data_IF_769240203104
#
_entry.id   IF_769240203104
#
_cell.length_a   1.000
_cell.length_b   1.000
_cell.length_c   1.000
_cell.angle_alpha   90.00
_cell.angle_beta   90.00
_cell.angle_gamma   90.00
#
_symmetry.space_group_name_H-M   'P 1'
#
loop_
_entity.id
_entity.type
_entity.pdbx_description
1 polymer ?
#
# COMPACT_ATOMS: atom_id res chain seq x y z
N UNK A 1 32.50 -88.55 -15.44
CA UNK A 1 33.24 -87.37 -15.42
C UNK A 1 32.41 -85.74 -14.48
N UNK A 2 31.63 -85.74 -13.75
CA UNK A 2 31.29 -84.64 -13.57
C UNK A 2 31.69 -83.51 -13.33
N UNK A 3 31.15 -82.20 -14.55
CA UNK A 3 31.72 -81.09 -14.57
C UNK A 3 30.77 -80.34 -14.34
N UNK A 4 31.15 -80.03 -12.99
CA UNK A 4 30.31 -78.38 -12.13
C UNK A 4 30.30 -77.16 -13.34
N UNK A 5 29.39 -76.15 -13.57
CA UNK A 5 30.01 -75.16 -14.05
C UNK A 5 29.49 -73.90 -12.74
N UNK A 6 30.24 -73.22 -12.64
CA UNK A 6 30.65 -72.09 -11.60
C UNK A 6 29.34 -70.91 -12.38
N UNK A 7 28.03 -70.54 -12.23
CA UNK A 7 27.93 -69.13 -12.23
C UNK A 7 28.07 -67.90 -11.48
N UNK A 8 29.33 -67.17 -12.18
CA UNK A 8 29.69 -65.72 -11.44
C UNK A 8 28.62 -64.73 -11.85
N UNK A 9 27.96 -64.22 -10.51
CA UNK A 9 26.83 -63.32 -10.65
C UNK A 9 27.50 -62.21 -10.29
N UNK A 10 27.66 -60.85 -11.37
CA UNK A 10 28.21 -59.89 -11.11
C UNK A 10 27.46 -58.81 -10.41
N UNK A 11 27.03 -58.46 -9.37
CA UNK A 11 26.83 -57.26 -8.85
C UNK A 11 27.66 -55.81 -9.13
N UNK A 12 26.63 -55.11 -9.91
CA UNK A 12 26.56 -53.88 -10.32
C UNK A 12 26.32 -53.19 -9.25
N UNK A 13 27.22 -52.31 -8.71
CA UNK A 13 26.56 -51.65 -7.80
C UNK A 13 26.70 -49.95 -8.56
N UNK A 14 25.42 -49.62 -9.02
CA UNK A 14 25.43 -48.30 -9.57
C UNK A 14 25.16 -47.05 -8.26
N UNK A 15 26.01 -46.54 -8.09
CA UNK A 15 26.12 -45.59 -7.28
C UNK A 15 25.28 -44.06 -7.53
N UNK A 16 24.04 -43.48 -7.52
CA UNK A 16 23.57 -42.67 -7.74
C UNK A 16 24.26 -41.63 -6.99
N UNK A 17 25.06 -40.35 -7.59
CA UNK A 17 25.19 -39.55 -7.00
C UNK A 17 24.12 -38.39 -7.36
N UNK A 18 23.43 -38.24 -6.11
CA UNK A 18 22.39 -37.26 -6.24
C UNK A 18 23.55 -35.48 -6.46
N UNK A 19 23.06 -35.16 -7.27
CA UNK A 19 23.61 -33.46 -7.29
C UNK A 19 22.73 -33.12 -6.50
N UNK A 20 23.18 -32.97 -5.52
CA UNK A 20 22.59 -31.88 -4.81
C UNK A 20 22.81 -29.92 -5.02
N UNK A 21 22.26 -29.88 -6.03
CA UNK A 21 22.25 -28.23 -5.93
C UNK A 21 21.76 -27.54 -4.75
N UNK A 22 22.55 -27.13 -3.80
CA UNK A 22 21.90 -26.02 -2.87
C UNK A 22 21.62 -25.13 -3.47
N UNK A 23 20.18 -25.11 -3.41
CA UNK A 23 19.54 -23.55 -4.11
C UNK A 23 20.18 -22.22 -3.19
N UNK A 24 20.57 -21.17 -3.58
CA UNK A 24 21.47 -20.46 -2.59
C UNK A 24 19.95 -19.76 -2.01
N UNK A 25 19.65 -19.90 -0.43
CA UNK A 25 18.89 -19.04 -0.01
C UNK A 25 18.86 -17.79 -0.58
N UNK A 26 17.61 -16.98 -0.89
CA UNK A 26 17.24 -15.30 -1.18
C UNK A 26 18.07 -14.57 -0.61
N UNK A 27 18.40 -13.66 -1.05
CA UNK A 27 19.04 -12.25 -0.56
C UNK A 27 17.74 -11.10 0.27
N UNK A 28 18.28 -10.65 1.52
CA UNK A 28 16.88 -9.72 1.96
C UNK A 28 17.27 -8.90 1.13
N UNK A 29 15.41 -8.10 0.94
CA UNK A 29 15.49 -7.16 0.21
C UNK A 29 15.12 -7.59 -1.27
N UNK A 30 15.15 -8.84 -1.95
CA UNK A 30 14.91 -9.16 -2.70
C UNK A 30 13.45 -9.56 -2.33
N UNK A 31 12.60 -9.79 -3.82
CA UNK A 31 11.00 -10.46 -3.95
C UNK A 31 11.12 -11.98 -3.42
N UNK A 32 12.17 -12.72 -3.59
CA UNK A 32 12.45 -14.17 -3.44
C UNK A 32 12.48 -14.10 -1.75
N UNK A 33 13.15 -13.43 -1.34
CA UNK A 33 13.49 -13.73 -0.05
C UNK A 33 12.09 -13.00 1.03
N UNK A 34 11.63 -12.34 0.33
CA UNK A 34 9.70 -11.82 0.95
C UNK A 34 8.81 -13.18 0.66
N UNK A 35 8.69 -13.43 -0.56
CA UNK A 35 7.80 -14.72 -0.64
C UNK A 35 8.58 -16.08 0.03
N UNK A 36 9.33 -15.98 0.41
CA UNK A 36 10.12 -17.72 1.27
C UNK A 36 9.42 -17.07 2.87
N UNK A 37 9.73 -16.11 3.00
CA UNK A 37 9.45 -15.77 4.51
C UNK A 37 8.06 -15.25 4.58
N UNK A 38 7.53 -14.97 3.87
CA UNK A 38 5.77 -14.66 3.85
C UNK A 38 5.04 -16.00 3.75
N UNK A 39 5.55 -17.18 2.93
CA UNK A 39 5.08 -18.68 3.11
C UNK A 39 5.03 -19.59 3.88
N UNK A 40 5.95 -18.88 5.00
CA UNK A 40 6.35 -19.54 6.03
C UNK A 40 5.11 -19.29 7.38
N UNK A 41 4.37 -18.08 6.60
CA UNK A 41 3.85 -17.26 8.29
C UNK A 41 2.11 -17.48 7.31
N UNK A 42 1.52 -17.59 6.22
CA UNK A 42 0.46 -17.64 5.09
C UNK A 42 0.38 -18.24 4.02
N UNK A 43 -0.69 -18.68 3.72
CA UNK A 43 -0.63 -19.27 2.40
C UNK A 43 -1.34 -18.08 1.56
N UNK A 44 0.02 -17.69 1.43
CA UNK A 44 -0.16 -16.72 0.23
C UNK A 44 -0.73 -16.72 -1.20
N UNK A 45 -0.77 -15.61 -1.54
CA UNK A 45 -1.32 -15.56 -3.11
C UNK A 45 -0.43 -14.74 -4.04
N UNK A 46 0.12 -15.82 -5.02
CA UNK A 46 1.73 -14.89 -5.95
C UNK A 46 0.51 -14.60 -7.36
N UNK A 47 0.68 -13.36 -7.73
CA UNK A 47 0.22 -13.02 -9.31
C UNK A 47 1.73 -13.12 -9.72
N UNK A 48 1.31 -12.95 -10.96
CA UNK A 48 2.81 -12.48 -11.88
C UNK A 48 2.34 -12.18 -13.36
N UNK A 49 3.04 -11.37 -14.01
CA UNK A 49 3.03 -10.85 -15.65
C UNK A 49 3.11 -11.84 -16.23
N UNK A 50 2.70 -11.78 -17.42
CA UNK A 50 2.83 -12.66 -18.44
C UNK A 50 4.33 -13.95 -18.65
N UNK A 51 5.44 -12.29 -18.60
CA UNK A 51 6.72 -12.57 -18.76
C UNK A 51 7.51 -12.96 -17.56
N UNK A 52 6.56 -13.21 -16.36
CA UNK A 52 6.87 -13.87 -15.21
C UNK A 52 7.81 -12.80 -14.54
N UNK A 53 8.00 -11.36 -14.72
CA UNK A 53 8.62 -10.33 -14.46
C UNK A 53 7.94 -9.63 -13.40
N UNK A 54 6.88 -9.08 -13.50
CA UNK A 54 6.47 -8.88 -12.82
C UNK A 54 5.87 -9.63 -11.85
N UNK A 55 5.71 -9.31 -10.50
CA UNK A 55 4.98 -10.33 -9.35
C UNK A 55 4.46 -9.63 -8.44
N UNK A 56 3.13 -9.62 -7.91
CA UNK A 56 2.95 -9.38 -6.28
C UNK A 56 2.19 -10.15 -5.66
N UNK A 57 2.91 -10.11 -4.04
CA UNK A 57 2.16 -11.33 -3.05
C UNK A 57 1.45 -10.57 -2.31
N UNK A 58 0.37 -11.44 -2.06
CA UNK A 58 -1.03 -11.44 -1.46
C UNK A 58 -1.18 -12.07 -0.05
N UNK A 59 -1.48 -11.83 1.21
CA UNK A 59 -1.95 -12.42 2.14
C UNK A 59 -3.32 -12.61 2.59
N UNK A 60 -4.35 -13.35 2.25
CA UNK A 60 -5.27 -13.57 2.59
C UNK A 60 -5.34 -13.56 4.37
N UNK A 61 -4.16 -13.87 4.95
CA UNK A 61 -3.96 -14.19 6.40
C UNK A 61 -4.07 -12.68 7.45
N UNK A 62 -3.24 -11.60 6.43
CA UNK A 62 -2.85 -10.29 7.51
C UNK A 62 -3.67 -8.96 6.19
N UNK A 63 -4.84 -9.33 7.02
CA UNK A 63 -5.68 -8.21 6.23
C UNK A 63 -5.78 -8.33 4.10
N UNK A 64 -5.56 -9.22 3.53
CA UNK A 64 -5.89 -9.66 2.53
C UNK A 64 -4.55 -8.30 1.70
N UNK A 65 -3.77 -7.87 2.26
CA UNK A 65 -3.06 -6.56 1.89
C UNK A 65 -2.12 -7.40 0.93
N UNK A 66 -1.46 -6.09 0.12
CA UNK A 66 -0.72 -6.75 -0.81
C UNK A 66 0.38 -6.45 -0.20
N UNK A 67 1.92 -7.60 0.07
CA UNK A 67 3.14 -7.35 1.03
C UNK A 67 3.76 -6.70 0.16
N UNK A 68 4.15 -7.17 -0.96
CA UNK A 68 5.23 -6.51 -1.90
C UNK A 68 4.51 -7.20 -3.24
N UNK A 69 5.53 -6.37 -4.66
CA UNK A 69 5.49 -6.49 -6.04
C UNK A 69 6.76 -6.50 -6.61
N UNK A 70 7.20 -7.02 -7.71
CA UNK A 70 9.00 -6.87 -7.99
C UNK A 70 8.22 -6.13 -9.57
N UNK A 71 9.74 -6.10 -9.91
CA UNK A 71 9.40 -5.87 -11.66
C UNK A 71 10.64 -6.86 -12.33
N UNK A 72 11.06 -7.77 -11.64
CA UNK A 72 12.67 -8.43 -12.24
C UNK A 72 12.34 -9.88 -11.53
N UNK A 73 11.33 -10.58 -10.91
CA UNK A 73 11.08 -11.70 -10.42
C UNK A 73 11.31 -11.73 -9.18
N UNK A 74 12.11 -13.45 -8.76
CA UNK A 74 12.64 -13.62 -7.17
C UNK A 74 13.67 -13.11 -7.06
N UNK A 75 14.27 -13.11 -7.87
CA UNK A 75 15.69 -11.82 -7.71
C UNK A 75 15.83 -10.23 -8.08
N UNK A 76 14.63 -9.67 -8.32
CA UNK A 76 14.62 -8.53 -8.18
C UNK A 76 14.31 -7.59 -6.56
N UNK A 77 14.46 -6.26 -6.97
CA UNK A 77 13.74 -5.31 -5.54
C UNK A 77 11.93 -5.95 -5.03
N UNK A 78 11.91 -6.00 -3.79
CA UNK A 78 10.87 -5.56 -2.91
C UNK A 78 10.77 -4.48 -2.86
N UNK A 79 9.26 -3.81 -3.22
CA UNK A 79 9.09 -2.72 -3.62
C UNK A 79 8.24 -2.59 -2.08
N UNK A 80 7.79 -3.19 -1.30
CA UNK A 80 6.62 -2.94 -0.13
C UNK A 80 7.18 -2.59 1.17
N UNK A 81 7.28 -2.59 1.87
CA UNK A 81 7.86 -1.83 3.03
C UNK A 81 7.30 -3.60 4.05
N UNK A 82 7.76 -4.39 5.10
CA UNK A 82 7.92 -5.85 5.36
C UNK A 82 8.76 -5.28 6.80
N UNK A 83 7.71 -5.20 7.68
CA UNK A 83 8.30 -5.26 9.33
C UNK A 83 8.21 -6.54 10.15
N UNK A 84 9.55 -7.46 9.89
CA UNK A 84 9.47 -8.87 9.80
C UNK A 84 9.41 -9.15 11.37
N UNK A 85 9.74 -8.37 12.17
CA UNK A 85 10.31 -8.46 13.24
C UNK A 85 8.55 -8.74 14.31
N UNK A 86 7.56 -7.98 13.61
CA UNK A 86 5.89 -8.24 13.98
C UNK A 86 5.40 -9.30 13.56
N UNK A 87 6.09 -10.25 13.07
CA UNK A 87 5.30 -11.52 12.25
C UNK A 87 5.89 -12.75 13.79
N UNK A 88 7.13 -12.06 14.54
CA UNK A 88 7.59 -12.92 15.69
C UNK A 88 6.85 -12.70 17.03
N UNK A 89 6.23 -11.55 17.37
CA UNK A 89 5.43 -11.38 18.25
C UNK A 89 4.44 -12.35 18.84
N UNK A 90 4.69 -13.03 20.36
CA UNK A 90 3.60 -14.03 20.97
C UNK A 90 2.38 -13.44 20.76
N UNK A 91 1.77 -12.00 20.55
CA UNK A 91 0.66 -11.75 20.98
C UNK A 91 0.65 -10.61 19.86
N UNK A 92 -0.47 -10.30 19.70
CA UNK A 92 -0.62 -9.46 18.88
C UNK A 92 -0.72 -7.79 19.58
N UNK A 93 0.01 -6.56 18.90
CA UNK A 93 -0.21 -5.30 20.17
C UNK A 93 -1.84 -5.17 20.16
N UNK A 94 -1.52 -4.01 21.21
CA UNK A 94 -2.95 -3.91 21.20
C UNK A 94 -3.53 -2.68 20.04
N UNK A 95 -2.76 -1.68 20.15
CA UNK A 95 -3.15 -0.81 19.36
C UNK A 95 -2.86 -0.54 17.83
N UNK A 96 -1.82 -1.10 17.24
CA UNK A 96 -1.62 -1.69 16.07
C UNK A 96 -0.65 -2.95 15.41
N UNK A 97 -0.72 -4.00 14.53
CA UNK A 97 -0.01 -4.65 14.26
C UNK A 97 0.75 -4.39 13.10
N UNK A 98 1.99 -3.56 12.90
CA UNK A 98 2.56 -2.87 11.84
C UNK A 98 2.96 -3.95 11.39
N UNK A 99 2.76 -4.81 10.18
CA UNK A 99 3.55 -5.97 9.76
C UNK A 99 4.01 -5.52 8.33
N UNK A 100 3.81 -4.38 7.95
CA UNK A 100 4.05 -3.79 7.03
C UNK A 100 2.86 -4.11 5.63
N UNK A 101 3.30 -3.62 4.53
CA UNK A 101 2.16 -3.95 3.49
C UNK A 101 2.72 -2.59 2.07
N UNK A 102 2.80 -3.36 0.94
CA UNK A 102 2.48 -2.07 -0.15
C UNK A 102 1.34 -1.32 -0.62
N UNK A 103 -0.04 -2.19 -0.40
CA UNK A 103 -0.88 -1.90 -0.15
C UNK A 103 -1.64 -2.60 0.74
N UNK A 104 -2.47 -1.54 1.52
CA UNK A 104 -3.05 -1.97 2.63
C UNK A 104 -4.76 -1.04 2.43
N UNK A 105 -5.79 -1.57 2.63
CA UNK A 105 -7.07 -1.31 3.19
C UNK A 105 -7.13 -0.68 4.88
N UNK A 106 -7.45 0.55 4.48
CA UNK A 106 -8.05 1.11 6.06
C UNK A 106 -9.57 1.57 5.58
N UNK A 107 -10.54 1.89 6.84
CA UNK A 107 -11.39 2.67 6.75
C UNK A 107 -11.39 3.59 7.64
N UNK A 108 -12.29 5.11 6.83
CA UNK A 108 -11.82 6.32 7.90
C UNK A 108 -13.33 6.17 8.91
N UNK A 109 -13.07 7.12 9.67
CA UNK A 109 -12.44 8.00 9.59
C UNK A 109 -11.44 7.44 10.97
N UNK A 110 -10.51 8.34 11.31
CA UNK A 110 -9.29 7.70 12.35
C UNK A 110 -9.83 8.23 13.42
N UNK A 111 -9.91 10.17 13.39
CA UNK A 111 -10.19 10.49 14.28
C UNK A 111 -11.90 11.28 14.03
N UNK A 112 -12.45 12.46 15.07
CA UNK A 112 -13.16 13.29 14.74
C UNK A 112 -14.45 12.47 15.25
N UNK A 113 -15.64 12.95 15.50
CA UNK A 113 -17.02 12.23 15.76
C UNK A 113 -17.59 11.33 15.32
N UNK A 114 -17.25 10.64 14.28
CA UNK A 114 -17.02 9.37 13.77
C UNK A 114 -16.15 8.45 13.71
N UNK A 115 -15.07 8.35 14.28
CA UNK A 115 -13.79 8.02 14.35
C UNK A 115 -14.67 6.55 14.43
N UNK A 116 -13.92 5.70 13.82
CA UNK A 116 -13.42 4.11 13.98
C UNK A 116 -12.62 3.25 14.94
N UNK A 117 -11.55 3.92 15.46
CA UNK A 117 -10.62 3.96 16.45
C UNK A 117 -10.52 4.06 17.70
N UNK A 118 -11.73 5.06 18.30
CA UNK A 118 -11.68 5.27 19.75
C UNK A 118 -12.81 4.71 19.75
N UNK A 119 -13.47 4.29 21.10
CA UNK A 119 -14.46 4.08 21.83
C UNK A 119 -15.23 4.95 22.26
N UNK A 120 -16.90 5.05 22.42
CA UNK A 120 -17.56 6.18 22.87
C UNK A 120 -17.05 7.25 24.08
N UNK A 121 -16.68 7.87 24.20
CA UNK A 121 -16.50 9.01 25.52
C UNK A 121 -15.45 8.70 25.82
N UNK A 122 -14.21 7.92 25.32
CA UNK A 122 -12.98 7.92 25.49
C UNK A 122 -12.30 9.56 24.86
N UNK A 123 -11.02 9.93 25.35
CA UNK A 123 -10.13 10.78 25.10
C UNK A 123 -9.54 10.46 23.79
N UNK A 124 -8.94 11.29 22.52
CA UNK A 124 -8.26 10.58 21.03
C UNK A 124 -6.93 10.91 21.79
N UNK A 125 -6.34 9.95 22.48
CA UNK A 125 -4.94 10.27 22.62
C UNK A 125 -4.40 8.37 22.46
N UNK A 126 -2.90 8.60 22.30
CA UNK A 126 -2.51 7.32 21.81
C UNK A 126 -3.02 6.07 22.56
N UNK A 127 -2.97 6.59 24.03
CA UNK A 127 -3.26 5.16 24.57
C UNK A 127 -5.20 4.51 24.50
N UNK A 128 -6.18 5.51 23.91
CA UNK A 128 -7.20 4.73 23.37
C UNK A 128 -7.54 4.59 21.93
N UNK A 129 -6.29 4.86 21.44
CA UNK A 129 -6.35 4.44 19.95
C UNK A 129 -6.09 2.74 19.82
N UNK A 130 -6.78 2.69 18.74
CA UNK A 130 -6.79 0.96 18.30
C UNK A 130 -7.61 0.72 17.23
N UNK A 131 -6.37 0.05 16.05
CA UNK A 131 -7.26 -0.32 14.95
C UNK A 131 -7.89 -1.37 14.86
N UNK A 132 -9.50 -1.31 13.83
CA UNK A 132 -10.24 -2.00 14.05
C UNK A 132 -9.28 -3.42 13.57
N UNK A 133 -9.76 -4.46 14.24
CA UNK A 133 -9.05 -6.43 13.84
C UNK A 133 -9.14 -6.25 12.88
N UNK A 134 -10.28 -6.07 12.05
CA UNK A 134 -10.74 -6.83 10.26
C UNK A 134 -9.98 -5.66 9.78
N UNK A 135 -9.47 -4.31 9.91
CA UNK A 135 -8.14 -4.24 8.97
C UNK A 135 -6.65 -3.62 9.93
N UNK A 136 -6.51 -4.74 10.55
CA UNK A 136 -5.36 -4.64 12.09
C UNK A 136 -4.27 -5.91 11.11
N UNK A 137 -5.45 -7.21 12.15
CA UNK A 137 -4.69 -8.57 12.01
C UNK A 137 -5.47 -10.02 11.85
N UNK A 138 -6.69 -9.56 11.66
CA UNK A 138 -7.68 -10.70 11.18
C UNK A 138 -7.20 -10.70 9.73
N UNK A 139 -7.78 -12.36 9.15
CA UNK A 139 -7.70 -12.73 8.33
C UNK A 139 -8.91 -12.82 7.06
N UNK A 140 -8.55 -12.75 6.00
CA UNK A 140 -9.60 -12.60 5.17
C UNK A 140 -10.14 -13.53 4.15
N UNK A 141 -11.28 -13.89 3.65
CA UNK A 141 -11.73 -15.31 3.42
C UNK A 141 -11.18 -15.26 1.68
N UNK A 142 -10.11 -15.69 0.78
CA UNK A 142 -9.79 -15.82 -0.09
C UNK A 142 -11.18 -16.26 -0.97
N UNK A 143 -11.82 -15.42 -2.06
CA UNK A 143 -13.06 -16.13 -2.72
C UNK A 143 -12.59 -16.81 -3.74
N UNK A 144 -11.53 -16.21 -4.81
CA UNK A 144 -11.36 -17.13 -6.03
C UNK A 144 -9.36 -16.67 -6.03
N UNK A 145 -8.96 -16.80 -6.88
CA UNK A 145 -7.59 -16.71 -7.68
C UNK A 145 -7.21 -17.26 -8.38
N UNK A 146 -6.44 -16.91 -9.65
CA UNK A 146 -5.80 -16.94 -10.58
C UNK A 146 -4.68 -16.44 -10.58
N UNK A 147 -3.44 -16.96 -12.07
CA UNK A 147 -2.35 -16.26 -12.45
C UNK A 147 -2.47 -14.90 -12.14
N UNK A 148 -2.93 -13.92 -12.36
CA UNK A 148 -3.43 -12.58 -12.38
C UNK A 148 -4.72 -12.12 -11.64
N UNK A 149 -5.10 -12.74 -10.66
CA UNK A 149 -6.14 -11.93 -10.24
C UNK A 149 -6.54 -12.74 -8.85
N UNK A 150 -7.30 -11.90 -7.81
CA UNK A 150 -7.33 -12.67 -6.69
C UNK A 150 -8.71 -11.55 -5.93
N UNK A 151 -9.25 -12.30 -5.25
CA UNK A 151 -11.06 -11.64 -5.02
C UNK A 151 -10.81 -11.98 -3.41
N UNK A 152 -10.73 -11.11 -2.65
CA UNK A 152 -10.97 -11.59 -1.15
C UNK A 152 -12.40 -10.70 0.03
N UNK A 153 -12.80 -11.53 0.81
CA UNK A 153 -13.85 -10.75 1.32
C UNK A 153 -13.50 -11.01 2.96
N UNK A 154 -14.42 -10.03 3.64
CA UNK A 154 -14.82 -9.69 5.09
C UNK A 154 -16.03 -9.28 5.45
N UNK A 155 -16.72 -9.86 6.16
CA UNK A 155 -17.57 -8.96 7.21
C UNK A 155 -17.12 -8.83 8.32
N UNK A 156 -17.53 -7.75 8.82
CA UNK A 156 -17.41 -7.46 10.28
C UNK A 156 -18.13 -6.36 10.59
N UNK A 157 -18.26 -5.91 12.19
CA UNK A 157 -19.22 -4.72 13.11
C UNK A 157 -18.37 -4.15 13.51
N UNK A 158 -18.32 -2.61 13.07
CA UNK A 158 -17.16 -1.59 13.95
C UNK A 158 -18.40 -0.69 14.24
N UNK A 159 -18.06 -0.24 15.85
CA UNK A 159 -18.89 0.90 16.05
C UNK A 159 -18.35 2.16 16.16
N UNK A 160 -18.90 3.61 15.78
CA UNK A 160 -17.80 4.67 15.51
C UNK A 160 -17.98 5.30 17.11
N UNK A 161 -16.87 6.35 17.14
CA UNK A 161 -17.04 7.38 18.52
C UNK A 161 -18.65 7.35 18.79
N UNK A 162 -19.51 7.75 17.82
CA UNK A 162 -21.02 8.80 18.25
C UNK A 162 -22.10 7.03 18.65
N UNK A 163 -21.37 6.24 18.78
CA UNK A 163 -22.40 5.09 18.99
C UNK A 163 -23.16 3.74 18.12
N UNK A 164 -22.91 4.82 16.98
CA UNK A 164 -23.81 4.05 15.58
C UNK A 164 -22.62 2.05 15.64
N UNK A 165 -23.02 1.09 15.76
CA UNK A 165 -22.83 0.25 15.21
C UNK A 165 -23.08 0.20 13.50
N UNK A 166 -21.72 0.13 13.04
CA UNK A 166 -21.78 -0.54 11.50
C UNK A 166 -21.44 -1.66 11.26
N UNK A 167 -22.63 -2.19 10.40
CA UNK A 167 -22.06 -3.90 9.86
C UNK A 167 -22.20 -3.66 8.64
N UNK A 168 -20.23 -3.96 8.04
CA UNK A 168 -20.30 -3.84 6.85
C UNK A 168 -19.13 -5.01 6.14
N UNK A 169 -19.88 -5.09 4.75
CA UNK A 169 -19.60 -6.06 3.87
C UNK A 169 -18.35 -5.91 3.44
N UNK A 170 -16.96 -6.05 3.08
CA UNK A 170 -15.20 -5.70 2.67
C UNK A 170 -15.12 -6.64 1.43
N UNK A 171 -14.93 -6.01 0.10
CA UNK A 171 -14.81 -6.67 -0.73
C UNK A 171 -13.38 -6.07 -1.49
N UNK A 172 -12.46 -6.94 -1.98
CA UNK A 172 -10.81 -6.17 -2.53
C UNK A 172 -10.51 -7.38 -3.75
N UNK A 173 -10.45 -7.04 -4.23
CA UNK A 173 -10.41 -7.89 -5.97
C UNK A 173 -8.98 -7.08 -6.24
N UNK A 174 -7.79 -7.73 -6.41
CA UNK A 174 -6.10 -7.52 -6.88
C UNK A 174 -6.33 -8.05 -8.24
N UNK A 175 -5.59 -6.92 -9.22
CA UNK A 175 -5.19 -7.33 -10.48
C UNK A 175 -3.74 -7.05 -10.75
N UNK A 176 -3.03 -7.98 -11.46
CA UNK A 176 -1.75 -7.47 -11.74
C UNK A 176 -2.02 -7.04 -13.31
N UNK A 177 -0.98 -6.06 -13.32
CA UNK A 177 -1.47 -5.13 -15.32
C UNK A 177 0.00 -5.19 -15.94
N UNK A 178 -0.75 -5.72 -17.66
CA UNK A 178 0.68 -6.13 -18.26
C UNK A 178 0.82 -4.95 -18.83
N UNK A 179 2.29 -4.92 -19.26
CA UNK A 179 2.57 -3.94 -20.10
C UNK A 179 2.08 -2.95 -20.99
N UNK A 180 0.88 -3.61 -21.71
CA UNK A 180 -0.06 -2.65 -22.04
C UNK A 180 -0.77 -1.86 -21.90
N UNK A 181 -1.43 -2.50 -20.74
CA UNK A 181 -2.46 -1.86 -19.92
C UNK A 181 -1.88 -0.63 -18.69
N UNK A 182 -0.55 -0.86 -18.50
CA UNK A 182 -0.36 -0.12 -18.03
C UNK A 182 -0.04 1.59 -18.68
N UNK A 183 0.88 1.37 -20.21
CA UNK A 183 0.80 2.38 -21.08
C UNK A 183 -0.67 3.10 -21.22
N UNK A 184 -1.18 2.28 -21.28
CA UNK A 184 -2.57 2.70 -21.66
C UNK A 184 -3.43 3.19 -20.69
N UNK A 185 -2.94 3.08 -19.22
CA UNK A 185 -3.53 3.58 -18.03
C UNK A 185 -2.84 5.00 -17.38
N UNK A 186 -1.43 4.78 -17.86
CA UNK A 186 -0.83 6.25 -17.51
C UNK A 186 -0.56 7.29 -18.88
N UNK A 187 -0.97 6.85 -19.82
CA UNK A 187 -1.18 7.72 -21.28
C UNK A 187 0.27 8.23 -21.94
N UNK A 188 0.91 6.83 -21.58
CA UNK A 188 2.49 6.78 -22.53
C UNK A 188 2.84 6.19 -23.46
N UNK A 189 3.39 6.43 -24.53
CA UNK A 189 2.85 5.86 -26.13
C UNK A 189 3.78 4.38 -26.24
N UNK A 190 5.27 4.82 -25.36
CA UNK A 190 6.23 3.73 -25.51
C UNK A 190 7.02 3.36 -23.80
N UNK A 191 6.59 2.21 -23.71
CA UNK A 191 7.94 1.64 -22.25
C UNK A 191 9.68 1.89 -22.81
N UNK A 192 10.33 2.38 -22.33
CA UNK A 192 11.92 2.27 -22.73
C UNK A 192 12.43 0.67 -22.69
N UNK A 193 12.88 0.05 -23.33
CA UNK A 193 12.77 -1.47 -23.55
C UNK A 193 13.89 -2.23 -21.90
N UNK A 194 15.01 -1.06 -21.68
CA UNK A 194 15.66 -1.14 -20.33
C UNK A 194 14.93 -0.48 -19.13
N UNK A 195 13.70 -0.04 -19.30
CA UNK A 195 12.98 -0.42 -17.77
C UNK A 195 11.83 -1.21 -17.63
N UNK A 196 12.59 -1.87 -16.46
CA UNK A 196 11.45 -2.68 -15.75
C UNK A 196 10.44 -2.03 -15.47
N UNK A 197 9.19 -3.07 -15.24
CA UNK A 197 8.13 -2.63 -14.92
C UNK A 197 7.14 -3.42 -13.77
N UNK A 198 5.98 -3.38 -12.75
CA UNK A 198 5.45 -3.93 -12.42
C UNK A 198 4.39 -3.13 -12.26
N UNK A 199 3.15 -3.27 -12.29
CA UNK A 199 1.55 -2.56 -12.17
C UNK A 199 1.04 -3.72 -11.34
N UNK A 200 -0.12 -3.04 -10.24
CA UNK A 200 -1.01 -3.45 -9.72
C UNK A 200 -1.85 -2.48 -9.78
N UNK A 201 -3.44 -2.83 -9.83
CA UNK A 201 -4.78 -2.36 -8.93
C UNK A 201 -5.55 -3.44 -7.92
N UNK A 202 -5.83 -2.38 -6.90
CA UNK A 202 -7.41 -2.68 -6.27
C UNK A 202 -8.51 -1.94 -6.45
N UNK A 203 -9.68 -2.95 -6.44
CA UNK A 203 -10.51 -2.24 -6.19
C UNK A 203 -11.20 -2.58 -4.62
N UNK A 204 -11.22 -2.02 -4.03
CA UNK A 204 -12.05 -1.91 -2.85
C UNK A 204 -13.26 -1.59 -2.76
N UNK A 205 -14.32 -2.31 -2.78
CA UNK A 205 -15.94 -2.32 -2.03
C UNK A 205 -16.29 -2.12 -1.07
N UNK A 206 -17.02 -1.59 -0.14
CA UNK A 206 -17.57 -1.64 0.82
C UNK A 206 -19.49 -1.41 0.60
N UNK A 207 -19.82 -2.52 1.45
CA UNK A 207 -21.54 -2.43 1.53
C UNK A 207 -21.94 -2.39 2.63
N UNK A 208 -22.47 -1.95 2.81
CA UNK A 208 -23.70 -1.72 4.55
C UNK A 208 -24.52 -2.93 4.25
N UNK A 209 -23.95 -4.30 5.02
CA UNK A 209 -24.40 -5.37 4.94
C UNK A 209 -25.56 -5.63 6.24
N UNK A 210 -25.65 -3.91 7.12
CA UNK A 210 -26.67 -4.26 7.81
C UNK A 210 -28.62 -3.49 7.53
N UNK A 211 -28.89 -3.16 8.39
CA UNK A 211 -30.07 -2.47 8.52
C UNK A 211 -30.06 -0.69 8.72
N UNK A 212 -29.44 -0.15 8.85
CA UNK A 212 -29.54 1.32 8.98
C UNK A 212 -29.08 1.74 8.19
N UNK A 213 -29.44 3.09 7.57
CA UNK A 213 -28.56 3.64 7.00
C UNK A 213 -27.21 4.62 7.51
N UNK A 214 -26.68 4.49 6.51
CA UNK A 214 -25.38 5.49 6.80
C UNK A 214 -25.77 6.78 6.04
N UNK A 215 -25.59 7.90 7.20
CA UNK A 215 -25.62 9.21 6.86
C UNK A 215 -24.61 10.37 7.51
N UNK A 216 -24.85 11.33 7.51
CA UNK A 216 -24.73 12.42 8.16
C UNK A 216 -24.41 12.64 9.86
N UNK A 217 -25.63 12.24 10.25
CA UNK A 217 -26.27 11.62 11.34
C UNK A 217 -25.92 10.58 12.42
N UNK A 218 -25.69 9.55 11.70
CA UNK A 218 -25.20 8.06 12.14
C UNK A 218 -23.72 8.05 11.99
N UNK A 219 -22.87 8.82 10.68
CA UNK A 219 -21.85 8.66 10.65
C UNK A 219 -21.50 7.60 9.49
N UNK A 220 -20.59 7.98 8.50
CA UNK A 220 -20.51 7.10 7.55
C UNK A 220 -18.88 5.96 7.41
N UNK A 221 -18.54 5.29 7.14
CA UNK A 221 -16.82 5.00 7.23
C UNK A 221 -16.50 5.58 5.62
N UNK A 222 -15.26 5.89 5.11
CA UNK A 222 -14.54 5.28 4.38
C UNK A 222 -13.69 4.67 3.82
N UNK A 223 -13.21 4.45 2.78
CA UNK A 223 -11.97 3.44 2.22
C UNK A 223 -11.09 4.24 1.90
N UNK A 224 -9.82 3.73 2.47
CA UNK A 224 -8.88 4.56 2.32
C UNK A 224 -7.65 3.36 2.02
N UNK A 225 -6.64 3.93 1.11
CA UNK A 225 -5.85 2.84 0.54
C UNK A 225 -4.55 3.26 1.13
N UNK A 226 -3.39 2.90 1.59
CA UNK A 226 -2.38 2.91 2.65
C UNK A 226 -1.26 2.45 1.78
N UNK A 227 -0.21 2.55 0.78
CA UNK A 227 0.88 1.75 0.39
C UNK A 227 2.05 2.42 1.41
N UNK A 228 2.73 1.32 1.79
CA UNK A 228 3.99 1.06 2.15
C UNK A 228 5.15 0.63 1.76
N UNK A 229 6.02 2.06 1.62
CA UNK A 229 7.43 1.98 0.63
C UNK A 229 8.26 2.09 1.54
N UNK A 230 9.62 0.58 0.86
CA UNK A 230 11.34 1.32 1.63
C UNK A 230 11.77 2.61 1.19
N UNK A 231 12.16 3.89 2.08
CA UNK A 231 12.98 4.83 1.98
C UNK A 231 13.89 4.75 1.36
N UNK A 232 14.51 5.64 0.97
CA UNK A 232 16.00 5.84 0.86
C UNK A 232 16.31 7.30 1.23
N UNK A 233 17.53 7.85 1.41
CA UNK A 233 18.20 9.05 1.80
C UNK A 233 17.48 9.92 0.64
N UNK A 234 17.64 9.81 -0.81
CA UNK A 234 17.23 10.37 -1.41
C UNK A 234 15.69 9.93 -2.17
N UNK A 235 14.74 9.76 -1.52
CA UNK A 235 13.24 9.69 -1.83
C UNK A 235 12.32 10.77 -1.03
N UNK A 236 12.11 11.02 -2.20
CA UNK A 236 11.27 12.59 -2.99
C UNK A 236 9.31 11.95 -2.97
N UNK A 237 8.66 12.42 -2.78
CA UNK A 237 6.88 12.11 -2.97
C UNK A 237 7.09 13.16 -3.36
N UNK A 238 5.96 13.35 -4.92
CA UNK A 238 5.16 14.24 -5.80
C UNK A 238 4.38 14.19 -5.45
N UNK A 239 3.67 15.19 -5.44
CA UNK A 239 2.31 15.78 -5.05
C UNK A 239 1.48 16.70 -5.90
N UNK A 240 1.01 16.26 -7.23
CA UNK A 240 1.14 17.20 -8.34
C UNK A 240 -1.13 17.92 -7.15
N UNK A 241 -1.04 19.43 -7.88
CA UNK A 241 -2.12 19.57 -7.32
C UNK A 241 -2.77 20.96 -8.07
N UNK A 242 -3.70 21.18 -7.99
CA UNK A 242 -4.58 22.45 -9.12
C UNK A 242 -4.38 23.50 -8.01
N UNK A 243 -3.92 24.64 -8.70
CA UNK A 243 -3.27 25.98 -8.53
C UNK A 243 -4.47 26.58 -8.72
N UNK A 244 -5.53 26.75 -9.55
CA UNK A 244 -6.60 27.89 -9.56
C UNK A 244 -7.70 27.54 -8.49
N UNK A 245 -7.69 26.16 -7.91
CA UNK A 245 -8.75 26.26 -6.95
C UNK A 245 -8.35 27.52 -5.52
N UNK A 246 -9.72 27.19 -5.27
CA UNK A 246 -9.72 28.23 -3.41
C UNK A 246 -8.84 27.30 -2.50
N UNK A 247 -8.90 28.24 -1.12
CA UNK A 247 -8.38 27.78 -0.32
C UNK A 247 -6.79 26.93 -0.04
N UNK A 248 -6.54 26.50 1.50
CA UNK A 248 -4.98 25.66 1.58
C UNK A 248 -4.60 24.93 0.43
N UNK A 249 -3.38 24.72 -0.24
CA UNK A 249 -3.07 23.81 -0.91
C UNK A 249 -2.86 22.06 -0.07
N UNK A 250 -2.62 22.41 0.74
CA UNK A 250 -2.07 21.04 1.30
C UNK A 250 -2.55 21.50 3.18
N UNK A 251 -3.14 20.64 3.82
CA UNK A 251 -2.94 20.22 5.27
C UNK A 251 -1.25 19.89 5.49
N UNK A 252 -0.65 20.50 6.79
CA UNK A 252 1.28 19.76 6.74
C UNK A 252 1.14 19.80 7.87
N UNK A 253 0.55 19.88 8.84
CA UNK A 253 0.82 20.10 10.41
C UNK A 253 0.04 18.70 11.44
N UNK A 254 -0.18 17.65 10.40
CA UNK A 254 -0.92 16.78 11.31
C UNK A 254 0.07 15.71 12.99
N UNK A 255 1.06 16.13 12.55
CA UNK A 255 2.18 15.83 13.35
C UNK A 255 2.85 17.03 13.82
N UNK A 256 2.73 17.86 13.81
CA UNK A 256 3.61 18.83 13.92
C UNK A 256 3.95 19.30 12.17
N UNK A 257 4.39 20.62 11.90
CA UNK A 257 4.50 21.34 10.87
C UNK A 257 6.02 20.81 10.01
N UNK A 258 5.94 20.12 9.06
CA UNK A 258 6.72 19.86 8.17
C UNK A 258 7.67 20.79 7.86
N UNK A 259 9.21 20.65 8.00
CA UNK A 259 10.12 21.16 8.20
C UNK A 259 10.50 21.61 7.02
N UNK A 260 10.85 23.07 6.72
CA UNK A 260 10.56 24.24 5.56
C UNK A 260 11.80 23.01 4.47
N UNK A 261 12.92 22.64 4.68
CA UNK A 261 13.95 22.36 4.22
C UNK A 261 13.46 20.93 3.62
N UNK A 262 11.88 19.98 4.23
CA UNK A 262 11.63 18.88 3.79
C UNK A 262 10.39 18.93 3.02
N UNK A 263 10.06 20.12 2.43
CA UNK A 263 8.90 20.18 1.58
C UNK A 263 9.33 21.84 0.53
N UNK A 264 8.59 21.51 -0.63
CA UNK A 264 9.02 22.78 -1.61
C UNK A 264 7.06 22.74 -2.72
N UNK A 265 7.12 23.47 -2.86
CA UNK A 265 6.06 24.03 -3.94
C UNK A 265 6.65 24.40 -4.99
N UNK A 266 6.43 23.89 -6.14
CA UNK A 266 6.70 24.68 -7.30
C UNK A 266 5.46 23.80 -8.70
N UNK A 267 5.18 25.38 -9.14
CA UNK A 267 4.22 25.28 -10.44
C UNK A 267 3.02 24.31 -10.32
N UNK A 268 2.26 23.93 -9.35
CA UNK A 268 1.47 23.03 -9.46
C UNK A 268 1.79 21.43 -8.73
N UNK A 269 2.89 21.85 -8.09
CA UNK A 269 3.15 20.40 -7.77
C UNK A 269 4.32 20.61 -6.07
N UNK A 270 4.04 19.71 -5.33
CA UNK A 270 4.02 19.51 -3.75
C UNK A 270 4.97 18.96 -3.72
N UNK A 271 6.32 18.96 -3.22
CA UNK A 271 7.45 18.05 -3.00
C UNK A 271 7.62 17.56 -1.49
N UNK A 272 7.92 16.83 -0.80
CA UNK A 272 8.01 16.18 0.15
C UNK A 272 9.07 15.23 0.47
N UNK A 273 10.24 15.44 1.07
CA UNK A 273 11.48 14.45 1.55
C UNK A 273 11.12 13.34 2.28
N UNK A 274 10.94 12.20 1.49
CA UNK A 274 10.52 10.67 2.33
C UNK A 274 12.01 10.18 2.79
N UNK A 275 12.82 10.43 3.64
CA UNK A 275 14.16 9.52 3.92
C UNK A 275 13.98 8.73 4.98
N UNK A 276 12.89 8.65 5.54
CA UNK A 276 12.48 7.85 6.57
C UNK A 276 13.22 8.54 8.19
N UNK A 277 13.80 10.01 8.37
CA UNK A 277 14.48 10.38 9.37
C UNK A 277 13.30 11.32 9.78
N UNK A 278 12.25 11.83 9.58
CA UNK A 278 11.29 13.17 9.99
C UNK A 278 10.48 13.00 9.67
N UNK A 279 9.38 12.33 11.11
CA UNK A 279 8.08 12.11 10.98
C UNK A 279 7.54 13.50 10.63
N UNK A 280 6.67 13.09 9.38
CA UNK A 280 5.63 14.38 8.82
C UNK A 280 4.49 13.86 7.78
N UNK A 281 3.48 14.35 7.96
CA UNK A 281 2.34 14.01 6.94
C UNK A 281 1.81 15.20 6.40
N UNK A 282 0.87 14.80 5.22
CA UNK A 282 0.44 15.96 4.34
C UNK A 282 -0.44 15.49 4.23
N UNK A 283 -1.64 16.14 3.77
CA UNK A 283 -3.06 16.08 3.03
C UNK A 283 -3.51 16.90 1.95
N UNK A 284 -3.74 16.69 1.24
CA UNK A 284 -4.67 17.25 -0.19
C UNK A 284 -5.78 17.38 -0.43
N UNK A 285 -6.53 18.23 0.07
CA UNK A 285 -7.92 18.64 0.06
C UNK A 285 -8.54 18.18 -1.75
N UNK A 286 -9.85 17.39 -1.79
CA UNK A 286 -10.54 17.14 -2.80
C UNK A 286 -10.84 18.02 -4.16
N UNK A 287 -10.46 19.44 -3.77
CA UNK A 287 -11.11 20.15 -4.72
C UNK A 287 -9.43 20.89 -5.36
N UNK A 288 -8.36 20.92 -4.60
CA UNK A 288 -6.92 20.69 -5.09
C UNK A 288 -6.16 19.85 -5.28
N UNK A 289 -6.94 18.13 -5.08
CA UNK A 289 -5.93 17.27 -5.70
C UNK A 289 -6.02 16.73 -7.19
N UNK A 290 -5.40 15.96 -7.38
CA UNK A 290 -5.29 15.11 -8.52
C UNK A 290 -5.45 13.93 -8.34
N UNK A 291 -5.88 12.94 -9.39
CA UNK A 291 -6.17 11.48 -9.54
C UNK A 291 -4.97 10.58 -9.62
N UNK A 292 -3.63 11.48 -9.00
CA UNK A 292 -2.17 11.17 -8.93
C UNK A 292 -1.53 11.64 -8.43
N UNK A 293 -0.46 10.64 -7.18
CA UNK A 293 0.51 11.30 -7.09
C UNK A 293 1.94 10.14 -7.02
N UNK A 294 3.13 10.72 -7.09
CA UNK A 294 3.97 9.04 -7.01
C UNK A 294 5.35 10.06 -5.96
N UNK A 295 6.38 9.26 -6.29
CA UNK A 295 7.53 8.88 -5.55
C UNK A 295 8.73 8.73 -6.51
N UNK A 296 9.86 9.40 -6.37
CA UNK A 296 10.93 8.43 -7.10
C UNK A 296 12.26 8.54 -5.96
N UNK A 297 12.95 7.77 -5.74
CA UNK A 297 13.94 7.13 -5.11
C UNK A 297 15.71 7.00 -6.16
N UNK A 298 16.14 8.32 -6.00
CA UNK A 298 17.19 8.64 -6.62
C UNK A 298 18.13 7.42 -6.53
N UNK A 299 18.20 6.86 -5.53
CA UNK A 299 19.42 6.08 -4.89
C UNK A 299 19.67 4.63 -5.71
N UNK A 300 18.19 4.37 -5.28
CA UNK A 300 17.84 2.61 -5.86
C UNK A 300 17.35 3.00 -7.64
N UNK A 301 17.00 4.24 -8.34
CA UNK A 301 16.75 4.24 -9.17
C UNK A 301 15.19 3.47 -9.78
N UNK A 302 14.42 4.16 -8.73
CA UNK A 302 12.47 3.64 -8.80
C UNK A 302 11.49 4.99 -8.85
N UNK A 303 10.99 4.81 -9.78
CA UNK A 303 9.73 5.70 -9.87
C UNK A 303 8.77 4.62 -9.65
N UNK A 304 8.11 5.40 -8.41
CA UNK A 304 7.09 4.87 -8.13
C UNK A 304 5.32 5.76 -8.77
N UNK A 305 4.54 5.71 -9.25
CA UNK A 305 3.32 5.94 -9.71
C UNK A 305 2.00 5.65 -9.43
N UNK A 306 1.04 6.30 -8.12
CA UNK A 306 -0.04 5.78 -7.75
C UNK A 306 -1.23 6.76 -8.66
N UNK A 307 -2.19 5.62 -9.42
CA UNK A 307 -3.46 6.15 -9.86
C UNK A 307 -4.66 5.46 -8.96
N UNK A 308 -5.88 6.63 -8.12
CA UNK A 308 -6.34 6.52 -7.93
C UNK A 308 -7.72 7.17 -8.68
N UNK A 309 -9.04 6.43 -7.78
CA UNK A 309 -10.20 7.39 -8.04
C UNK A 309 -10.78 8.50 -6.97
N UNK A 310 -11.06 9.53 -8.02
CA UNK A 310 -11.47 10.83 -7.47
C UNK A 310 -12.84 11.79 -7.42
N UNK A 311 -13.47 11.88 -6.13
CA UNK A 311 -15.07 12.94 -6.53
C UNK A 311 -14.12 14.05 -5.65
N UNK A 312 -13.92 15.50 -6.54
CA UNK A 312 -13.70 16.29 -6.54
C UNK A 312 -14.66 17.50 -5.52
N UNK A 313 -16.08 16.79 -5.38
CA UNK A 313 -17.31 17.19 -4.72
C UNK A 313 -17.91 16.41 -3.85
N UNK A 314 -16.73 14.99 -3.70
CA UNK A 314 -17.37 14.59 -2.52
C UNK A 314 -17.18 14.87 -1.30
N UNK A 315 -17.56 13.99 0.06
CA UNK A 315 -17.96 14.57 1.52
C UNK A 315 -16.66 13.83 2.10
N UNK A 316 -15.20 14.60 1.97
CA UNK A 316 -13.99 13.76 2.64
C UNK A 316 -13.71 13.29 4.07
N UNK A 317 -13.52 12.66 4.56
CA UNK A 317 -13.53 12.68 6.51
C UNK A 317 -12.63 13.40 6.77
N UNK A 318 -12.86 13.89 8.05
CA UNK A 318 -11.43 14.80 8.94
C UNK A 318 -10.91 13.31 9.56
N UNK A 319 -9.83 13.18 9.14
CA UNK A 319 -9.07 12.53 10.32
C UNK A 319 -8.10 12.60 11.36
N UNK A 320 -8.10 13.89 11.86
CA UNK A 320 -7.72 14.77 13.18
C UNK A 320 -8.69 13.85 14.71
N UNK A 321 -7.73 14.07 15.50
CA UNK A 321 -8.16 13.11 16.69
C UNK A 321 -8.50 14.42 17.67
N UNK A 322 -9.70 14.99 17.03
CA UNK A 322 -10.31 15.92 17.98
C UNK A 322 -11.90 15.77 17.32
N UNK A 323 -12.51 15.36 18.60
CA UNK A 323 -14.14 14.90 17.98
C UNK A 323 -15.03 16.37 17.94
N UNK A 324 -14.65 17.74 18.05
CA UNK A 324 -15.20 18.83 17.42
C UNK A 324 -15.37 18.89 16.36
N UNK A 325 -13.91 18.72 15.50
CA UNK A 325 -13.92 19.60 14.47
C UNK A 325 -14.99 18.90 13.35
N UNK A 326 -15.29 19.62 12.59
CA UNK A 326 -16.22 19.48 11.49
C UNK A 326 -15.69 18.11 10.59
N UNK A 327 -16.99 17.09 10.52
CA UNK A 327 -16.39 15.57 10.02
C UNK A 327 -16.01 15.43 8.39
N UNK A 328 -16.60 16.56 7.67
CA UNK A 328 -16.51 15.83 6.32
C UNK A 328 -15.84 17.54 5.85
N UNK A 329 -14.57 17.72 6.29
CA UNK A 329 -13.28 18.34 5.88
C UNK A 329 -12.36 17.83 5.58
N UNK A 330 -12.08 16.36 5.24
CA UNK A 330 -11.06 16.12 5.03
C UNK A 330 -10.21 15.69 3.50
N UNK A 331 -8.84 15.07 3.55
CA UNK A 331 -8.63 15.43 2.45
C UNK A 331 -8.69 14.02 1.81
N UNK A 332 -8.55 14.13 0.22
CA UNK A 332 -8.77 13.08 -0.21
C UNK A 332 -7.39 12.31 -0.75
N UNK A 333 -6.15 13.08 -0.96
CA UNK A 333 -5.01 12.04 -0.87
C UNK A 333 -3.79 12.49 0.64
N UNK A 334 -3.36 12.00 0.75
CA UNK A 334 -1.95 11.97 1.95
C UNK A 334 -0.57 11.06 1.51
N UNK A 335 0.12 11.84 2.29
CA UNK A 335 1.24 11.84 1.91
C UNK A 335 2.21 11.19 3.09
N UNK A 336 2.83 10.26 3.64
CA UNK A 336 3.59 10.10 4.67
C UNK A 336 4.96 9.61 5.15
N UNK A 337 5.83 10.57 5.66
CA UNK A 337 7.24 9.67 5.80
C UNK A 337 7.73 9.63 7.58
N UNK A 338 7.91 8.53 7.87
CA UNK A 338 7.95 7.71 9.33
C UNK A 338 9.17 7.66 9.62
N UNK A 339 9.49 8.80 11.02
CA UNK A 339 10.74 9.42 11.59
C UNK A 339 10.70 9.22 12.61
N UNK A 340 11.69 9.00 13.43
CA UNK A 340 11.53 9.00 14.75
C UNK A 340 11.05 9.65 15.60
N UNK A 341 9.94 9.60 16.73
CA UNK A 341 9.88 10.64 17.89
C UNK A 341 10.40 10.88 18.85
N UNK A 342 9.88 11.54 19.58
CA UNK A 342 10.97 12.80 20.33
C UNK A 342 11.55 11.38 21.53
N UNK A 343 10.77 10.59 21.99
CA UNK A 343 11.90 9.33 22.74
C UNK A 343 12.73 8.95 21.87
N UNK A 344 13.17 8.98 20.62
CA UNK A 344 13.84 8.13 19.33
C UNK A 344 12.98 6.59 19.31
N UNK A 345 12.07 6.43 19.29
CA UNK A 345 11.36 4.93 18.78
C UNK A 345 10.89 5.65 17.70
N UNK A 346 10.88 4.46 16.59
CA UNK A 346 10.65 4.45 15.69
C UNK A 346 9.79 3.15 15.33
N UNK A 347 8.38 3.30 14.01
CA UNK A 347 7.71 2.35 13.79
C UNK A 347 8.18 1.55 13.07
N UNK A 348 9.15 2.48 11.44
CA UNK A 348 9.69 1.98 10.14
C UNK A 348 10.83 1.69 10.36
N UNK A 349 11.78 2.66 9.71
CA UNK A 349 11.77 3.53 8.43
C UNK A 349 10.71 2.67 7.14
N UNK A 350 9.62 3.98 7.07
CA UNK A 350 8.80 3.40 5.36
C UNK A 350 8.34 5.26 4.90
N UNK A 351 7.73 5.24 3.90
CA UNK A 351 7.22 6.11 3.83
C UNK A 351 5.71 5.57 2.91
N UNK A 352 4.68 6.84 2.97
CA UNK A 352 2.86 5.93 2.17
C UNK A 352 2.58 7.48 1.51
N UNK A 353 2.26 6.59 0.16
CA UNK A 353 1.08 7.36 -0.58
C UNK A 353 -0.30 6.81 -0.17
N UNK A 354 -0.92 7.34 -0.18
CA UNK A 354 -2.54 7.20 0.44
C UNK A 354 -3.77 7.85 -0.89
N UNK A 355 -4.89 7.08 -1.10
CA UNK A 355 -5.21 7.66 -1.41
C UNK A 355 -6.69 7.52 -0.75
N UNK A 356 -8.41 8.41 -0.61
CA UNK A 356 -9.31 8.19 0.20
C UNK A 356 -10.19 8.00 -0.93
N UNK A 357 -11.74 7.66 -0.07
CA UNK A 357 -12.61 7.41 -0.76
C UNK A 357 -13.67 8.68 0.20
N UNK A 358 -14.77 9.05 -0.62
CA UNK A 358 -15.59 9.92 0.09
C UNK A 358 -16.33 9.37 0.91
N UNK A 359 -16.82 9.53 1.84
CA UNK A 359 -18.04 8.84 3.07
C UNK A 359 -18.77 8.05 1.83
N UNK A 360 -19.01 7.12 2.10
CA UNK A 360 -20.07 5.64 2.44
C UNK A 360 -21.57 6.30 2.61
N UNK A 361 -22.19 6.95 2.29
CA UNK A 361 -23.64 7.55 2.65
C UNK A 361 -24.52 6.52 1.81
N UNK A 362 -24.40 4.83 2.36
CA UNK A 362 -25.38 3.87 2.00
C UNK A 362 -26.43 2.95 3.06
N UNK A 363 -27.40 3.11 2.11
CA UNK A 363 -28.63 2.41 2.68
C UNK A 363 -27.93 0.98 2.48
N UNK A 364 -29.21 0.57 3.76
CA UNK A 364 -28.63 -1.18 3.47
C UNK A 364 -28.51 -2.04 1.69
N UNK A 365 -27.55 -2.46 1.72
CA UNK A 365 -27.49 -3.34 0.50
C UNK A 365 -26.59 -2.11 -0.57
N UNK A 366 -26.76 -1.17 -0.55
CA UNK A 366 -25.63 -0.11 -0.91
C UNK A 366 -24.42 -0.68 -0.86
N UNK A 367 -23.56 -0.05 -1.66
CA UNK A 367 -22.10 -0.04 -1.77
C UNK A 367 -21.31 1.24 -2.49
N UNK A 368 -20.07 1.34 -2.40
CA UNK A 368 -19.23 2.15 -2.39
C UNK A 368 -17.83 1.22 -2.85
N UNK A 369 -17.52 1.37 -4.16
CA UNK A 369 -16.09 1.51 -4.73
C UNK A 369 -14.99 2.12 -4.64
N UNK A 370 -14.05 2.16 -4.08
CA UNK A 370 -12.53 2.79 -4.66
C UNK A 370 -11.33 2.37 -5.49
N UNK A 371 -10.95 2.57 -6.28
CA UNK A 371 -9.90 1.88 -7.25
C UNK A 371 -8.44 2.57 -6.82
N UNK A 372 -7.29 2.06 -6.26
CA UNK A 372 -6.26 2.08 -6.39
C UNK A 372 -4.97 1.57 -7.00
N UNK A 373 -4.37 1.97 -8.18
CA UNK A 373 -3.27 1.62 -8.94
C UNK A 373 -1.79 2.01 -8.56
N UNK A 374 -1.33 1.00 -8.35
CA UNK A 374 0.56 1.63 -8.31
C UNK A 374 1.32 0.88 -9.00
N UNK A 375 2.19 1.61 -9.91
CA UNK A 375 3.20 1.36 -10.45
C UNK A 375 4.45 1.59 -10.52
N UNK A 376 5.21 0.54 -10.51
CA UNK A 376 6.85 1.01 -10.45
C UNK A 376 7.34 0.72 -11.63
N UNK A 377 8.40 1.56 -11.72
CA UNK A 377 9.93 1.36 -12.61
C UNK A 377 11.04 1.64 -12.15
N UNK A 378 12.14 0.82 -13.23
CA UNK A 378 13.40 0.40 -12.64
C UNK A 378 13.99 0.89 -13.91
N UNK A 379 15.15 1.87 -13.89
CA UNK A 379 15.92 2.53 -15.16
C UNK A 379 16.73 3.41 -14.92
N UNK A 380 16.57 3.44 -15.83
CA UNK A 380 17.86 4.97 -16.16
C UNK A 380 17.13 6.58 -16.22
N UNK A 381 17.65 7.54 -15.13
CA UNK A 381 16.92 8.27 -14.98
C UNK A 381 16.42 9.59 -15.99
N UNK A 382 16.38 8.82 -16.97
CA UNK A 382 16.13 9.90 -18.34
C UNK A 382 15.14 9.24 -18.94
N UNK A 383 15.21 7.90 -18.91
CA UNK A 383 13.50 7.18 -19.30
C UNK A 383 12.31 7.20 -18.24
N UNK A 384 12.86 7.17 -16.80
CA UNK A 384 11.98 7.77 -15.66
C UNK A 384 11.53 9.03 -15.71
N UNK A 385 12.38 9.90 -16.11
CA UNK A 385 11.87 11.57 -16.65
C UNK A 385 10.89 11.73 -17.91
N UNK A 386 11.25 10.70 -18.26
CA UNK A 386 9.82 10.97 -19.54
C UNK A 386 8.29 10.57 -19.04
N UNK A 387 8.87 9.53 -18.56
CA UNK A 387 7.22 9.15 -17.59
C UNK A 387 6.89 9.90 -16.13
N UNK A 388 7.34 10.51 -15.62
CA UNK A 388 7.38 11.39 -14.51
C UNK A 388 6.49 12.49 -14.79
N UNK A 389 7.62 13.47 -16.08
CA UNK A 389 6.96 14.38 -16.86
C UNK A 389 5.43 14.21 -17.49
N UNK A 390 5.34 13.22 -18.00
CA UNK A 390 3.99 12.73 -18.82
C UNK A 390 2.91 12.32 -17.97
N UNK A 391 3.37 11.85 -16.50
CA UNK A 391 2.53 11.40 -15.77
C UNK A 391 1.86 12.28 -14.61
N UNK A 392 3.00 12.91 -13.83
CA UNK A 392 3.04 13.80 -12.75
C UNK A 392 3.43 15.76 -13.05
N UNK A 393 3.72 15.41 -14.16
CA UNK A 393 4.27 16.64 -14.48
C UNK A 393 4.97 17.66 -14.27
N UNK A 394 6.64 16.78 -14.02
CA UNK A 394 7.47 17.24 -12.95
C UNK A 394 8.36 16.64 -13.59
N UNK A 395 9.28 17.45 -13.70
CA UNK A 395 10.85 16.68 -13.93
C UNK A 395 11.75 16.12 -13.32
N UNK A 396 12.29 15.04 -12.96
CA UNK A 396 13.37 14.05 -12.02
C UNK A 396 14.81 14.95 -12.17
N UNK A 397 14.88 15.73 -13.15
CA UNK A 397 16.15 16.56 -13.34
C UNK A 397 16.13 18.39 -12.61
N UNK A 398 14.79 18.43 -12.16
CA UNK A 398 14.44 19.94 -11.87
C UNK A 398 15.44 19.72 -10.24
N UNK A 399 15.66 20.79 -10.34
CA UNK A 399 17.15 21.56 -9.30
C UNK A 399 16.37 21.15 -8.07
N UNK A 400 14.85 21.63 -7.88
CA UNK A 400 14.46 21.43 -6.76
C UNK A 400 14.18 20.15 -6.01
N UNK A 401 13.96 19.34 -6.91
CA UNK A 401 13.62 17.60 -6.58
C UNK A 401 14.79 17.38 -5.26
N UNK A 402 15.97 17.71 -5.31
CA UNK A 402 17.13 17.80 -3.97
C UNK A 402 16.75 18.10 -3.00
N UNK A 403 15.48 18.60 -2.33
CA UNK A 403 14.87 18.94 -0.97
C UNK A 403 15.55 17.77 0.00
#
# INVERSE_FOLDING_TARGET
MKTTKILLVSFLLTGLYACDTKVASPTKGTFGYDLQFLKAKDSVVVLKSDDGKGQVIISPKYQAKIFTSTADGLNGKSFGWIKYETFNAKQPDAHMNAYGGEDRLWLGPEGGRFSLFFKPGTKMEFDNWHTPPAINNESWDLVSSSGKKASLTKNTSIQNYAGTTLSIKLQRDVEILEPATIKQMLGIDTLDSTVKSVGFTTENTITNSGTTVWDKTAGAPCLWSLDMFTPSPSTVIIVPYKEEATGKVATTNYFGEIPKDRIAYNNGTLLFKADGKSRGKLGIPPNRAKNRLGSYDGANHVLTIVLFDLDIKGNYLNQEWKPDTAPFTGDAVNAYNDGPLANGSQMGPFYELESVSPAAFLKPGEKLSHKHSVFHFMGDINALDKIALKVLGYSLHDKNHNI
#
